data_IF_777069175827
#
_entry.id   IF_777069175827
#
_cell.length_a   1.000
_cell.length_b   1.000
_cell.length_c   1.000
_cell.angle_alpha   90.00
_cell.angle_beta   90.00
_cell.angle_gamma   90.00
#
_symmetry.space_group_name_H-M   'P 1'
#
loop_
_entity.id
_entity.type
_entity.pdbx_description
1 polymer ?
#
# COMPACT_ATOMS: atom_id res chain seq x y z
N UNK A 1 -59.83 -13.51 -48.83
CA UNK A 1 -60.95 -12.38 -49.60
C UNK A 1 -60.25 -11.20 -48.93
N UNK A 2 -60.22 -10.34 -49.91
CA UNK A 2 -59.76 -8.73 -49.58
C UNK A 2 -60.53 -7.88 -49.14
N UNK A 3 -60.86 -6.69 -48.16
CA UNK A 3 -60.01 -6.10 -48.85
C UNK A 3 -59.33 -4.82 -48.11
N UNK A 4 -58.55 -3.73 -48.36
CA UNK A 4 -57.90 -2.72 -47.44
C UNK A 4 -58.98 -1.19 -48.77
N UNK A 5 -59.30 -0.43 -47.50
CA UNK A 5 -59.29 1.16 -47.82
C UNK A 5 -59.99 1.82 -48.78
N UNK A 6 -61.24 2.56 -47.98
CA UNK A 6 -60.69 4.14 -48.45
C UNK A 6 -61.46 4.97 -47.26
N UNK A 7 -61.40 5.59 -46.47
CA UNK A 7 -61.13 7.06 -47.03
C UNK A 7 -62.09 8.10 -46.73
N UNK A 8 -62.81 8.41 -45.86
CA UNK A 8 -63.20 10.57 -45.92
C UNK A 8 -63.38 10.99 -44.68
N UNK A 9 -63.12 11.58 -44.00
CA UNK A 9 -62.92 12.78 -42.92
C UNK A 9 -64.36 12.95 -42.49
N UNK A 10 -64.67 13.44 -41.58
CA UNK A 10 -65.86 14.45 -40.76
C UNK A 10 -64.47 14.98 -39.49
N UNK A 11 -64.75 15.83 -39.20
CA UNK A 11 -64.20 16.94 -37.91
C UNK A 11 -65.50 17.22 -36.91
N UNK A 12 -64.16 16.65 -36.07
CA UNK A 12 -65.23 17.31 -34.70
C UNK A 12 -64.34 17.51 -33.88
N UNK A 13 -63.95 18.94 -33.39
CA UNK A 13 -63.07 19.66 -32.51
C UNK A 13 -63.33 18.80 -30.66
N UNK A 14 -62.36 18.79 -30.35
CA UNK A 14 -61.44 19.20 -28.62
C UNK A 14 -60.53 18.98 -28.66
N UNK A 15 -60.29 20.30 -28.14
CA UNK A 15 -58.62 20.60 -27.79
C UNK A 15 -57.89 20.32 -26.96
N UNK A 16 -56.56 20.02 -27.27
CA UNK A 16 -55.39 20.57 -26.36
C UNK A 16 -54.18 20.45 -27.19
N UNK A 17 -53.49 21.88 -27.19
CA UNK A 17 -52.26 22.06 -27.57
C UNK A 17 -50.95 21.36 -27.13
N UNK A 18 -49.55 20.86 -27.60
CA UNK A 18 -48.54 20.53 -27.08
C UNK A 18 -47.31 21.07 -25.81
N UNK A 19 -47.16 20.57 -25.02
CA UNK A 19 -45.62 21.13 -24.79
C UNK A 19 -44.68 22.23 -24.32
N UNK A 20 -44.65 22.47 -23.18
CA UNK A 20 -43.95 23.60 -22.78
C UNK A 20 -42.79 22.84 -22.34
N UNK A 21 -41.40 23.38 -23.37
CA UNK A 21 -40.22 23.04 -22.78
C UNK A 21 -39.77 23.62 -21.29
N UNK A 22 -39.46 22.43 -20.46
CA UNK A 22 -39.16 22.98 -18.90
C UNK A 22 -37.19 23.58 -19.44
N UNK A 23 -37.60 25.00 -19.06
CA UNK A 23 -35.93 25.48 -18.58
C UNK A 23 -35.53 25.31 -17.29
N UNK A 24 -34.15 25.49 -17.02
CA UNK A 24 -33.89 24.80 -15.68
C UNK A 24 -34.25 25.52 -14.63
N UNK A 25 -34.47 24.89 -13.96
CA UNK A 25 -35.26 25.57 -12.15
C UNK A 25 -34.25 26.29 -11.68
N UNK A 26 -34.18 27.75 -11.49
CA UNK A 26 -33.16 28.15 -10.77
C UNK A 26 -32.77 27.94 -9.15
N UNK A 27 -31.41 27.42 -8.85
CA UNK A 27 -31.24 27.13 -7.50
C UNK A 27 -31.16 28.41 -6.93
N UNK A 28 -32.88 28.59 -5.92
CA UNK A 28 -32.55 29.34 -5.02
C UNK A 28 -31.10 29.03 -4.29
N UNK A 29 -30.07 29.63 -3.74
CA UNK A 29 -29.18 29.64 -3.37
C UNK A 29 -28.96 31.29 -2.42
N UNK A 30 -29.99 30.45 -0.88
CA UNK A 30 -30.07 31.85 -0.08
C UNK A 30 -28.82 31.44 0.95
N UNK A 31 -27.82 32.51 1.10
CA UNK A 31 -27.18 32.36 1.63
C UNK A 31 -26.73 32.74 3.20
N UNK A 32 -28.34 32.95 3.64
CA UNK A 32 -28.05 33.28 4.68
C UNK A 32 -29.11 31.97 5.67
N UNK A 33 -29.14 30.20 5.10
CA UNK A 33 -29.84 29.88 5.92
C UNK A 33 -28.29 28.27 6.09
N UNK A 34 -27.89 28.43 7.68
CA UNK A 34 -26.64 27.14 7.76
C UNK A 34 -27.79 26.16 7.17
N UNK A 35 -26.66 25.70 6.35
CA UNK A 35 -27.20 23.83 5.54
C UNK A 35 -27.71 22.89 6.54
N UNK A 36 -29.06 22.37 5.68
CA UNK A 36 -30.05 21.50 6.64
C UNK A 36 -29.31 19.78 6.22
N UNK A 37 -27.71 19.39 5.75
CA UNK A 37 -27.53 18.23 5.63
C UNK A 37 -27.80 17.18 6.70
N UNK A 38 -27.98 18.13 7.88
CA UNK A 38 -28.46 17.27 9.41
C UNK A 38 -28.64 17.29 10.04
N UNK A 39 -30.53 17.72 9.85
CA UNK A 39 -31.04 17.78 11.18
C UNK A 39 -31.91 16.66 11.63
N UNK A 40 -30.98 16.19 13.08
CA UNK A 40 -31.87 15.36 13.34
C UNK A 40 -33.08 16.01 14.01
N UNK A 41 -33.94 14.74 14.19
CA UNK A 41 -34.91 15.56 14.75
C UNK A 41 -34.96 15.43 16.79
N UNK A 42 -35.40 16.04 17.46
CA UNK A 42 -34.74 16.50 18.46
C UNK A 42 -35.26 15.03 19.71
N UNK A 43 -35.67 14.48 18.88
CA UNK A 43 -36.95 13.57 19.62
C UNK A 43 -35.52 12.15 19.89
N UNK A 44 -34.85 11.94 18.72
CA UNK A 44 -33.76 10.81 18.57
C UNK A 44 -32.43 11.27 18.85
N UNK A 45 -31.92 12.71 19.64
CA UNK A 45 -31.10 13.32 20.04
C UNK A 45 -31.15 12.72 21.53
N UNK A 46 -32.38 12.17 22.35
CA UNK A 46 -32.10 11.53 23.50
C UNK A 46 -31.42 9.95 23.22
N UNK A 47 -32.27 9.87 22.25
CA UNK A 47 -31.76 7.72 21.89
C UNK A 47 -30.70 8.11 21.33
N UNK A 48 -30.47 9.10 20.32
CA UNK A 48 -28.60 9.06 19.88
C UNK A 48 -27.69 8.99 21.33
N UNK A 49 -28.24 10.03 22.23
CA UNK A 49 -27.28 10.71 23.42
C UNK A 49 -27.10 8.82 24.44
N UNK A 50 -28.39 7.88 24.46
CA UNK A 50 -28.24 6.77 25.26
C UNK A 50 -27.53 6.14 24.55
N UNK A 51 -27.56 5.72 23.22
CA UNK A 51 -26.51 4.53 21.73
C UNK A 51 -25.91 5.28 22.43
N UNK A 52 -24.82 6.57 22.11
CA UNK A 52 -24.23 6.99 21.77
C UNK A 52 -23.00 6.91 23.17
N UNK A 53 -23.41 6.61 24.74
CA UNK A 53 -23.15 6.38 25.77
C UNK A 53 -22.95 4.69 25.54
N UNK A 54 -23.58 3.79 25.15
CA UNK A 54 -23.83 2.65 25.23
C UNK A 54 -22.58 1.84 23.89
N UNK A 55 -22.34 3.07 22.62
CA UNK A 55 -21.18 2.72 22.07
C UNK A 55 -19.74 3.58 22.09
N UNK A 56 -20.05 4.53 23.12
CA UNK A 56 -18.93 4.96 23.77
C UNK A 56 -18.27 4.28 25.06
N UNK A 57 -19.13 3.48 25.62
CA UNK A 57 -18.77 2.87 26.70
C UNK A 57 -18.24 1.12 26.31
N UNK A 58 -18.69 0.61 24.74
CA UNK A 58 -18.01 -0.60 24.18
C UNK A 58 -16.88 -0.06 23.90
N UNK A 59 -16.96 0.96 23.06
CA UNK A 59 -15.35 1.45 22.54
C UNK A 59 -14.34 1.85 23.15
N UNK A 60 -14.76 2.26 24.19
CA UNK A 60 -13.56 2.82 25.31
C UNK A 60 -13.22 1.40 25.65
N UNK A 61 -14.19 0.09 26.32
CA UNK A 61 -13.58 -0.91 26.57
C UNK A 61 -12.66 -1.80 25.85
N UNK A 62 -13.54 -1.53 24.80
CA UNK A 62 -12.37 -1.81 23.18
C UNK A 62 -11.09 -1.37 22.90
N UNK A 63 -10.87 -0.21 23.28
CA UNK A 63 -9.82 0.72 23.48
C UNK A 63 -8.61 0.53 24.36
N UNK A 64 -9.49 -0.10 25.40
CA UNK A 64 -8.51 -0.10 26.87
C UNK A 64 -7.98 -1.31 26.58
N UNK A 65 -8.79 -2.30 26.07
CA UNK A 65 -8.12 -3.89 25.76
C UNK A 65 -7.46 -4.02 24.67
N UNK A 66 -7.47 -3.13 23.71
CA UNK A 66 -7.31 -3.29 22.18
C UNK A 66 -5.30 -2.71 22.13
N UNK A 67 -4.65 -2.33 22.80
CA UNK A 67 -3.35 -2.42 23.73
C UNK A 67 -2.78 -3.71 23.92
N UNK A 68 -3.40 -4.44 25.11
CA UNK A 68 -2.89 -6.08 25.41
C UNK A 68 -3.28 -7.13 24.32
N UNK A 69 -4.18 -6.56 23.64
CA UNK A 69 -4.39 -8.01 21.93
C UNK A 69 -3.38 -7.56 20.86
N UNK A 70 -3.11 -5.94 21.21
CA UNK A 70 -1.83 -5.63 20.18
C UNK A 70 -0.35 -5.99 20.43
N UNK A 71 -0.47 -5.97 21.75
CA UNK A 71 1.02 -6.71 22.68
C UNK A 71 0.75 -8.02 22.34
N UNK A 72 0.43 -8.73 22.75
CA UNK A 72 0.24 -10.32 22.60
C UNK A 72 0.18 -10.74 20.47
N UNK A 73 -0.86 -10.11 19.73
CA UNK A 73 -0.63 -10.70 18.70
C UNK A 73 0.81 -10.16 18.32
N UNK A 74 1.72 -9.16 18.60
CA UNK A 74 2.37 -8.05 17.90
C UNK A 74 3.99 -9.26 18.31
N UNK A 75 3.56 -9.57 19.85
CA UNK A 75 4.54 -10.88 20.67
C UNK A 75 4.53 -12.16 19.98
N UNK A 76 3.24 -12.62 19.50
CA UNK A 76 3.07 -13.78 18.56
C UNK A 76 3.33 -13.74 17.23
N UNK A 77 3.55 -12.98 16.34
CA UNK A 77 4.14 -12.60 15.19
C UNK A 77 5.44 -11.95 15.01
N UNK A 78 5.71 -11.41 15.81
CA UNK A 78 7.32 -11.09 15.79
C UNK A 78 8.02 -11.75 14.56
N UNK A 79 8.10 -13.06 14.75
CA UNK A 79 9.20 -13.60 13.67
C UNK A 79 8.56 -13.36 12.12
N UNK A 80 7.49 -14.01 12.16
CA UNK A 80 6.74 -13.72 10.72
C UNK A 80 6.82 -12.45 10.44
N UNK A 81 6.40 -11.03 11.08
CA UNK A 81 6.34 -9.59 11.22
C UNK A 81 7.64 -9.49 10.84
N UNK A 82 8.53 -9.80 11.27
CA UNK A 82 10.03 -9.24 10.80
C UNK A 82 10.57 -10.06 9.81
N UNK A 83 10.15 -11.48 9.00
CA UNK A 83 10.53 -11.60 7.57
C UNK A 83 9.55 -10.94 6.65
N UNK A 84 8.44 -10.48 7.18
CA UNK A 84 7.51 -10.33 5.95
C UNK A 84 7.90 -8.84 5.64
N UNK A 85 8.39 -8.15 7.39
CA UNK A 85 9.25 -6.47 7.30
C UNK A 85 10.54 -6.52 6.09
N UNK A 86 11.20 -7.44 6.22
CA UNK A 86 12.61 -7.65 5.73
C UNK A 86 12.06 -7.86 3.96
N UNK A 87 10.90 -8.78 3.59
CA UNK A 87 10.98 -8.87 2.25
C UNK A 87 10.28 -7.19 1.42
N UNK A 88 9.26 -6.41 2.41
CA UNK A 88 8.89 -4.98 2.12
C UNK A 88 9.84 -4.51 2.33
N UNK A 89 10.97 -4.39 3.19
CA UNK A 89 12.03 -3.43 3.11
C UNK A 89 12.91 -3.73 1.95
N UNK A 90 13.15 -4.91 1.78
CA UNK A 90 13.60 -5.21 0.39
C UNK A 90 13.52 -4.51 -0.58
N UNK A 91 12.16 -4.70 -0.86
CA UNK A 91 10.95 -3.93 -1.87
C UNK A 91 10.81 -2.31 -1.85
N UNK A 92 11.12 -1.96 -1.29
CA UNK A 92 11.11 -0.53 -0.63
C UNK A 92 12.68 -0.38 -0.94
N UNK A 93 13.67 -1.02 -0.89
CA UNK A 93 15.29 -0.46 -1.07
C UNK A 93 15.39 -0.73 -2.86
N UNK A 94 14.62 -1.74 -2.95
CA UNK A 94 14.72 -2.21 -4.62
C UNK A 94 14.39 -1.27 -5.07
N UNK A 95 12.58 -0.35 -4.90
CA UNK A 95 12.06 0.90 -5.48
C UNK A 95 12.76 2.11 -5.24
N UNK A 96 13.81 2.17 -4.40
CA UNK A 96 14.82 3.50 -3.98
C UNK A 96 16.03 3.48 -5.08
N UNK A 97 16.71 2.05 -5.14
CA UNK A 97 17.98 1.79 -5.77
C UNK A 97 17.43 1.92 -7.40
N UNK A 98 16.12 1.57 -8.04
CA UNK A 98 15.59 1.88 -9.14
C UNK A 98 15.88 3.17 -9.54
N UNK A 99 14.61 3.53 -8.84
CA UNK A 99 14.73 5.57 -8.87
C UNK A 99 16.30 5.76 -8.95
N UNK A 100 17.28 5.52 -7.74
CA UNK A 100 18.32 6.04 -8.20
C UNK A 100 19.45 5.91 -9.18
N UNK A 101 19.06 4.41 -10.22
CA UNK A 101 19.82 3.87 -11.36
C UNK A 101 19.40 4.59 -12.07
N UNK A 102 18.16 4.68 -12.69
CA UNK A 102 17.53 5.68 -13.42
C UNK A 102 18.15 7.23 -13.52
N UNK A 103 18.20 7.78 -12.04
CA UNK A 103 19.10 9.21 -12.63
C UNK A 103 20.86 8.90 -13.07
N UNK A 104 21.39 8.02 -12.19
CA UNK A 104 22.65 7.49 -12.74
C UNK A 104 22.45 6.98 -14.51
N UNK A 105 22.14 6.51 -14.75
CA UNK A 105 21.94 6.22 -15.93
C UNK A 105 21.81 7.86 -16.99
N UNK A 106 21.13 8.12 -16.26
CA UNK A 106 21.04 9.48 -17.19
C UNK A 106 22.56 10.50 -17.54
N UNK A 107 23.35 9.92 -16.90
CA UNK A 107 24.57 10.68 -16.65
C UNK A 107 25.63 9.34 -17.38
N UNK A 108 26.05 9.51 -18.38
CA UNK A 108 26.95 8.72 -19.29
C UNK A 108 27.71 7.77 -18.99
N UNK A 109 28.21 8.24 -17.52
CA UNK A 109 29.40 8.10 -16.97
C UNK A 109 29.54 7.03 -15.92
N UNK A 110 28.61 7.13 -15.24
CA UNK A 110 28.19 6.10 -14.18
C UNK A 110 28.37 4.56 -14.61
N UNK A 111 27.76 4.21 -15.48
CA UNK A 111 27.45 2.77 -16.08
C UNK A 111 29.06 2.55 -16.45
N UNK A 112 29.93 3.01 -17.25
CA UNK A 112 31.40 2.35 -17.84
C UNK A 112 31.92 2.48 -16.50
N UNK A 113 31.41 3.35 -15.51
CA UNK A 113 32.54 3.59 -14.03
C UNK A 113 32.57 2.81 -13.25
N UNK A 114 31.23 1.95 -12.80
CA UNK A 114 30.71 1.05 -12.00
C UNK A 114 31.40 -0.39 -12.57
N UNK A 115 30.91 -0.36 -14.25
CA UNK A 115 31.93 -1.51 -14.52
C UNK A 115 33.02 -1.64 -14.76
N UNK A 116 33.73 -0.40 -15.08
CA UNK A 116 35.20 -1.09 -15.10
C UNK A 116 35.67 -1.05 -13.20
N UNK A 117 34.91 -0.33 -12.62
CA UNK A 117 35.35 -0.74 -10.63
C UNK A 117 35.13 -2.09 -11.15
N UNK A 118 33.99 -2.76 -11.23
CA UNK A 118 33.68 -4.00 -10.87
C UNK A 118 34.65 -5.07 -11.70
N UNK A 119 35.35 -4.85 -13.03
CA UNK A 119 36.22 -5.49 -13.73
C UNK A 119 37.33 -5.72 -13.14
N UNK A 120 37.58 -4.25 -12.76
CA UNK A 120 39.01 -4.15 -11.86
C UNK A 120 38.68 -4.79 -10.04
N UNK A 121 37.93 -4.70 -9.88
CA UNK A 121 37.69 -5.42 -8.43
C UNK A 121 37.88 -7.21 -8.58
N UNK A 122 37.30 -7.34 -9.57
CA UNK A 122 37.16 -8.88 -9.24
C UNK A 122 38.80 -9.05 -10.78
N UNK A 123 39.26 -8.91 -11.16
CA UNK A 123 40.18 -8.95 -11.60
C UNK A 123 41.27 -9.30 -10.65
N UNK A 124 41.27 -8.37 -9.74
CA UNK A 124 41.74 -8.08 -8.22
C UNK A 124 41.62 -8.99 -7.55
N UNK A 125 40.41 -9.23 -7.62
CA UNK A 125 40.44 -10.41 -6.12
C UNK A 125 40.88 -11.79 -6.87
N UNK A 126 40.39 -11.93 -7.83
CA UNK A 126 41.54 -13.24 -8.76
C UNK A 126 42.62 -13.79 -8.79
N UNK A 127 43.66 -12.34 -8.93
CA UNK A 127 44.18 -12.87 -9.10
C UNK A 127 45.20 -12.39 -8.08
N UNK A 128 44.86 -11.56 -6.54
CA UNK A 128 45.16 -11.66 -5.67
C UNK A 128 44.66 -12.85 -4.58
N UNK A 129 43.81 -13.41 -4.50
CA UNK A 129 43.16 -14.91 -3.49
C UNK A 129 43.08 -16.44 -4.03
N UNK A 130 42.56 -16.05 -5.81
CA UNK A 130 42.45 -17.87 -6.22
C UNK A 130 43.63 -17.99 -6.90
N UNK A 131 44.54 -17.05 -7.60
CA UNK A 131 45.77 -17.47 -8.13
C UNK A 131 47.05 -17.80 -7.55
N UNK A 132 47.20 -17.16 -6.43
CA UNK A 132 48.62 -17.42 -5.23
C UNK A 132 47.96 -18.99 -4.14
N UNK A 133 48.54 -19.53 -3.75
CA UNK A 133 48.27 -20.72 -2.86
C UNK A 133 48.47 -20.27 -1.72
N UNK A 134 49.08 -19.43 -1.14
CA UNK A 134 49.12 -19.15 0.33
C UNK A 134 47.96 -18.12 0.19
N UNK A 135 47.31 -17.53 -0.13
CA UNK A 135 46.44 -16.77 0.08
C UNK A 135 45.02 -17.39 -0.30
N UNK A 136 44.91 -18.36 -0.63
CA UNK A 136 43.77 -19.60 -0.89
C UNK A 136 43.90 -20.09 0.59
N UNK A 137 44.81 -20.38 1.15
CA UNK A 137 44.94 -21.12 2.52
C UNK A 137 44.53 -20.53 4.07
N UNK A 138 45.02 -19.12 3.45
CA UNK A 138 44.66 -17.81 4.81
C UNK A 138 43.16 -17.34 4.76
N UNK A 139 42.54 -17.46 3.36
CA UNK A 139 40.82 -17.15 3.42
C UNK A 139 40.17 -18.09 3.83
N UNK A 140 40.42 -19.48 3.50
CA UNK A 140 39.64 -20.23 4.08
C UNK A 140 39.21 -20.69 5.32
N UNK A 141 41.02 -20.38 6.11
CA UNK A 141 41.18 -20.44 7.16
C UNK A 141 40.36 -19.29 8.28
N UNK A 142 40.41 -18.12 7.78
CA UNK A 142 38.83 -17.13 8.19
C UNK A 142 38.07 -17.16 7.63
N UNK A 143 37.57 -17.60 6.67
CA UNK A 143 36.36 -17.89 6.11
C UNK A 143 35.59 -19.03 7.20
N UNK A 144 36.34 -20.14 7.80
CA UNK A 144 35.70 -21.09 8.35
C UNK A 144 35.40 -20.61 10.21
N UNK A 145 37.05 -19.71 10.55
CA UNK A 145 36.83 -19.23 11.83
C UNK A 145 35.21 -18.01 11.80
N UNK A 146 35.43 -17.06 10.75
CA UNK A 146 33.69 -16.27 11.00
C UNK A 146 32.60 -16.75 10.46
N UNK A 147 32.71 -18.46 9.87
CA UNK A 147 31.23 -18.71 9.75
C UNK A 147 31.25 -19.76 11.08
N UNK A 148 32.07 -20.14 11.97
CA UNK A 148 31.83 -20.76 13.14
C UNK A 148 31.24 -20.12 14.12
N UNK A 149 32.15 -18.35 14.27
CA UNK A 149 31.42 -17.55 14.61
C UNK A 149 30.01 -16.93 15.01
N UNK A 150 29.76 -17.04 13.11
CA UNK A 150 28.25 -16.77 13.09
C UNK A 150 27.41 -18.25 13.50
N UNK A 151 27.83 -19.05 13.49
CA UNK A 151 27.07 -20.14 13.53
C UNK A 151 27.21 -20.40 15.44
N UNK A 152 28.35 -20.41 16.14
CA UNK A 152 28.12 -20.63 17.46
C UNK A 152 28.41 -21.80 17.51
N UNK A 153 29.66 -22.44 16.45
CA UNK A 153 30.73 -24.01 16.80
C UNK A 153 31.90 -23.41 17.67
N UNK A 154 32.09 -21.97 17.84
CA UNK A 154 33.61 -22.44 18.36
C UNK A 154 33.51 -22.64 20.18
N UNK A 155 32.90 -22.41 20.79
CA UNK A 155 32.57 -22.72 21.95
C UNK A 155 32.52 -24.42 22.15
N UNK A 156 32.39 -25.01 20.91
CA UNK A 156 32.09 -26.67 21.31
C UNK A 156 32.98 -27.91 21.20
N UNK A 157 34.17 -27.27 20.44
CA UNK A 157 35.12 -27.81 20.23
C UNK A 157 36.56 -27.27 21.13
N UNK A 158 36.54 -26.82 22.50
CA UNK A 158 37.21 -26.20 23.43
C UNK A 158 36.75 -27.10 24.46
N UNK A 159 35.96 -27.68 24.54
CA UNK A 159 35.87 -29.14 25.72
C UNK A 159 36.16 -30.17 25.47
N UNK A 160 36.91 -30.82 24.29
CA UNK A 160 37.29 -32.23 24.09
C UNK A 160 38.51 -32.74 24.09
#
# INVERSE_FOLDING_TARGET
MSPNVDTSLETDTIRQPIAETDAPDQLDVNPDAPGTLFKLPSQDLSLASEKWQEYGEKLARFLILFPDYLGEAFGQYRKPLTTVGIIAGAGVTLAIADGVLDRLNAIPLFAPTFELIGLGFTGWVIFRYLLYADTRQELWQEYQELKDRITGQEDENSEA
#
